data_IF_449941727142
#
_entry.id   IF_449941727142
#
_cell.length_a   1.000
_cell.length_b   1.000
_cell.length_c   1.000
_cell.angle_alpha   90.00
_cell.angle_beta   90.00
_cell.angle_gamma   90.00
#
_symmetry.space_group_name_H-M   'P 1'
#
loop_
_entity.id
_entity.type
_entity.pdbx_description
1 polymer ?
#
# COMPACT_ATOMS: atom_id res chain seq x y z
N UNK A 1 -7.89 25.89 9.80
CA UNK A 1 -8.28 25.01 10.66
C UNK A 1 -8.07 25.60 11.75
N UNK A 2 -8.90 26.43 12.27
CA UNK A 2 -8.35 26.33 14.10
C UNK A 2 -7.67 25.66 14.42
N UNK A 3 -6.48 25.77 14.89
CA UNK A 3 -5.42 25.05 15.95
C UNK A 3 -6.03 24.31 17.21
N UNK A 4 -6.71 23.09 17.10
CA UNK A 4 -7.70 23.28 18.86
C UNK A 4 -6.85 22.68 19.69
N UNK A 5 -7.07 23.50 20.69
CA UNK A 5 -5.98 23.34 21.84
C UNK A 5 -6.26 22.31 22.42
N UNK A 6 -5.40 21.69 22.60
CA UNK A 6 -5.35 20.29 23.02
C UNK A 6 -6.23 20.11 24.71
N UNK A 7 -7.17 19.58 24.44
CA UNK A 7 -7.85 18.89 25.85
C UNK A 7 -7.17 18.68 26.78
N UNK A 8 -7.21 18.57 28.61
CA UNK A 8 -6.70 17.89 29.19
C UNK A 8 -6.17 16.54 28.88
N UNK A 9 -7.20 15.72 28.52
CA UNK A 9 -7.75 14.96 27.90
C UNK A 9 -6.19 14.27 27.05
N UNK A 10 -6.50 14.73 25.65
CA UNK A 10 -5.57 14.90 24.71
C UNK A 10 -4.16 14.92 25.51
N UNK A 11 -3.73 15.80 26.27
CA UNK A 11 -2.43 16.17 26.78
C UNK A 11 -2.14 15.06 27.82
N UNK A 12 -3.15 14.32 28.22
CA UNK A 12 -2.70 12.84 29.00
C UNK A 12 -2.57 11.71 28.55
N UNK A 13 -3.53 11.74 27.42
CA UNK A 13 -3.05 10.69 26.52
C UNK A 13 -1.63 10.56 25.92
N UNK A 14 -1.55 11.69 25.43
CA UNK A 14 0.20 11.93 25.01
C UNK A 14 0.97 11.20 26.04
N UNK A 15 1.10 11.76 27.02
CA UNK A 15 2.01 11.62 28.36
C UNK A 15 2.05 9.96 28.18
N UNK A 16 0.53 9.48 28.27
CA UNK A 16 0.69 7.76 28.20
C UNK A 16 1.32 7.38 27.26
N UNK A 17 1.09 7.45 26.26
CA UNK A 17 1.74 6.45 24.81
C UNK A 17 2.97 7.09 25.07
N UNK A 18 3.82 8.29 25.41
CA UNK A 18 5.11 8.48 25.43
C UNK A 18 5.73 7.46 26.64
N UNK A 19 5.14 7.51 27.67
CA UNK A 19 5.62 6.81 28.76
C UNK A 19 5.16 4.90 28.68
N UNK A 20 4.26 4.57 27.90
CA UNK A 20 4.35 3.53 27.39
C UNK A 20 5.28 2.84 26.37
N UNK A 21 5.10 3.64 25.07
CA UNK A 21 6.11 3.89 24.02
C UNK A 21 7.89 3.02 24.81
N UNK A 22 8.18 3.91 25.81
CA UNK A 22 9.07 3.49 26.05
C UNK A 22 9.55 2.31 27.21
N UNK A 23 7.99 2.36 28.35
CA UNK A 23 8.42 1.16 28.98
C UNK A 23 8.21 -0.10 27.98
N UNK A 24 7.66 -0.47 26.85
CA UNK A 24 7.07 -1.38 26.33
C UNK A 24 8.20 -2.02 25.18
N UNK A 25 9.57 -0.88 25.07
CA UNK A 25 10.31 -0.61 24.22
C UNK A 25 9.31 -0.77 22.26
N UNK A 26 8.71 0.27 22.71
CA UNK A 26 7.56 0.26 21.79
C UNK A 26 7.94 1.11 20.22
N UNK A 27 7.98 0.76 18.70
CA UNK A 27 8.28 1.44 17.62
C UNK A 27 6.48 2.11 16.77
N UNK A 28 6.35 3.12 17.07
CA UNK A 28 5.06 3.66 16.36
C UNK A 28 5.04 3.95 15.08
N UNK A 29 4.39 3.22 14.01
CA UNK A 29 4.25 3.70 12.59
C UNK A 29 3.09 4.11 12.35
N UNK A 30 2.72 5.05 11.52
CA UNK A 30 1.59 5.67 11.00
C UNK A 30 1.63 6.04 9.25
N UNK A 31 0.85 5.34 8.49
CA UNK A 31 0.81 6.04 7.78
C UNK A 31 0.14 7.06 7.33
N UNK A 32 0.65 7.94 6.19
CA UNK A 32 0.19 9.56 5.45
C UNK A 32 -0.97 9.67 5.88
N UNK A 33 -2.15 8.82 5.50
CA UNK A 33 -3.49 9.14 5.61
C UNK A 33 -4.10 9.26 7.23
N UNK A 34 -3.13 8.72 8.38
CA UNK A 34 -3.61 8.95 9.61
C UNK A 34 -3.95 10.49 9.96
N UNK A 35 -4.65 10.55 11.02
CA UNK A 35 -5.05 12.10 11.86
C UNK A 35 -3.54 12.45 11.85
N UNK A 36 -3.23 13.71 12.20
CA UNK A 36 -2.19 14.03 12.61
C UNK A 36 -1.44 13.84 14.09
N UNK A 37 -2.76 14.28 14.95
CA UNK A 37 -2.53 13.70 16.11
C UNK A 37 -2.23 12.15 16.46
N UNK A 38 -2.17 11.03 15.51
CA UNK A 38 -1.67 10.14 15.38
C UNK A 38 0.05 10.16 14.67
N UNK A 39 -0.22 10.34 13.91
CA UNK A 39 1.38 11.18 12.87
C UNK A 39 2.21 11.54 14.15
N UNK A 40 1.54 12.49 15.13
CA UNK A 40 2.56 13.63 15.73
C UNK A 40 3.08 12.35 17.26
N UNK A 41 2.89 11.31 17.45
CA UNK A 41 3.20 10.37 18.16
C UNK A 41 4.05 9.23 18.10
N UNK A 42 4.09 9.18 16.60
CA UNK A 42 4.92 8.15 15.70
C UNK A 42 6.23 8.09 15.65
N UNK A 43 7.16 7.21 15.31
CA UNK A 43 8.38 7.12 14.94
C UNK A 43 8.64 7.68 13.67
N UNK A 44 7.77 7.02 12.88
CA UNK A 44 8.54 7.24 11.23
C UNK A 44 6.74 7.30 10.84
N UNK A 45 6.51 8.42 9.51
CA UNK A 45 5.29 8.61 9.20
C UNK A 45 5.34 8.26 7.87
N UNK A 46 4.50 7.41 6.69
CA UNK A 46 4.93 7.12 5.60
C UNK A 46 4.41 6.09 4.51
N UNK A 47 4.74 5.73 3.44
CA UNK A 47 3.98 4.44 2.70
C UNK A 47 3.86 3.06 3.44
N UNK A 48 3.45 2.33 2.86
CA UNK A 48 2.79 1.36 3.36
C UNK A 48 4.64 0.15 3.13
N UNK A 49 5.60 0.64 1.88
CA UNK A 49 6.69 0.05 1.73
C UNK A 49 7.85 0.75 2.80
N UNK A 50 7.95 2.01 3.30
CA UNK A 50 8.62 2.51 3.88
C UNK A 50 8.45 2.16 5.32
N UNK A 51 7.16 2.30 5.68
CA UNK A 51 6.77 1.70 7.24
C UNK A 51 7.07 0.33 7.21
N UNK A 52 6.88 -0.90 6.85
CA UNK A 52 7.60 -1.78 6.76
C UNK A 52 8.89 -2.26 7.00
N UNK A 53 10.02 -1.51 5.73
CA UNK A 53 11.76 -1.11 6.00
C UNK A 53 11.88 -0.63 7.25
N UNK A 54 11.00 0.78 7.53
CA UNK A 54 11.32 1.55 9.03
C UNK A 54 11.09 0.30 10.34
N UNK A 55 10.31 -0.36 10.32
CA UNK A 55 10.14 -1.57 11.55
C UNK A 55 11.03 -2.51 11.04
N UNK A 56 11.51 -3.04 10.14
CA UNK A 56 11.97 -4.02 10.35
C UNK A 56 13.96 -3.72 10.39
N UNK A 57 13.94 -2.32 10.25
CA UNK A 57 15.24 -1.61 10.48
C UNK A 57 15.35 -1.32 12.08
N UNK A 58 13.87 -1.10 12.79
CA UNK A 58 13.92 -1.31 14.35
C UNK A 58 14.19 -2.43 15.15
N UNK A 59 15.27 -1.59 16.38
CA UNK A 59 15.10 -2.97 16.86
C UNK A 59 14.29 -2.80 18.44
N UNK A 60 13.13 -2.22 18.46
CA UNK A 60 12.01 -2.06 19.18
C UNK A 60 11.50 -3.76 18.92
N UNK A 61 11.25 -4.32 20.76
CA UNK A 61 10.17 -5.16 20.76
C UNK A 61 9.13 -5.21 19.79
N UNK A 62 8.30 -4.43 20.11
CA UNK A 62 6.62 -4.07 19.62
C UNK A 62 7.08 -3.20 18.43
N UNK A 63 5.92 -3.45 17.30
CA UNK A 63 6.10 -2.43 16.31
C UNK A 63 4.22 -2.31 16.51
N UNK A 64 3.97 -0.79 16.87
CA UNK A 64 2.71 -0.73 16.72
C UNK A 64 2.44 0.00 15.26
N UNK A 65 1.52 0.14 14.51
CA UNK A 65 1.51 0.15 12.91
C UNK A 65 -0.05 0.35 13.16
N UNK A 66 0.23 2.05 13.25
CA UNK A 66 -1.73 2.72 12.44
C UNK A 66 -1.70 3.06 11.33
N UNK A 67 -2.31 1.81 10.66
CA UNK A 67 -2.86 1.69 9.60
C UNK A 67 -3.66 0.75 8.73
N UNK A 68 -3.82 0.11 7.80
CA UNK A 68 -4.92 -0.88 7.15
C UNK A 68 -4.41 -2.20 7.50
N UNK A 69 -5.21 -3.18 7.64
CA UNK A 69 -4.69 -4.54 7.96
C UNK A 69 -3.54 -5.17 7.07
N UNK A 70 -3.56 -4.66 5.59
CA UNK A 70 -2.66 -5.58 4.85
C UNK A 70 -1.47 -4.79 4.65
N UNK A 71 -1.28 -3.24 5.09
CA UNK A 71 0.44 -3.00 5.72
C UNK A 71 0.69 -3.71 6.85
N UNK A 72 -0.06 -3.59 7.89
CA UNK A 72 0.21 -4.63 9.20
C UNK A 72 0.27 -6.09 8.95
N UNK A 73 0.00 -6.61 7.97
CA UNK A 73 0.39 -7.80 7.52
C UNK A 73 1.79 -7.74 6.64
N UNK A 74 2.02 -7.02 6.24
CA UNK A 74 3.71 -6.85 5.13
C UNK A 74 4.46 -6.79 6.42
N UNK A 75 4.40 -5.83 7.70
CA UNK A 75 5.00 -5.59 8.40
C UNK A 75 5.32 -6.96 9.26
N UNK A 76 4.12 -8.09 9.51
CA UNK A 76 4.44 -8.83 10.81
C UNK A 76 5.44 -9.78 9.17
N UNK A 77 4.79 -10.00 8.18
CA UNK A 77 6.52 -10.84 7.30
C UNK A 77 8.09 -10.02 7.39
N UNK A 78 7.98 -9.01 7.18
CA UNK A 78 9.24 -7.96 7.35
C UNK A 78 9.87 -8.21 8.71
N UNK A 79 9.55 -8.22 9.86
CA UNK A 79 9.61 -8.07 10.82
C UNK A 79 10.70 -9.15 11.22
N UNK A 80 11.52 -9.14 12.61
CA UNK A 80 12.72 -9.58 13.29
C UNK A 80 11.85 -10.61 13.97
N UNK A 81 12.61 -12.03 14.24
CA UNK A 81 11.78 -13.21 14.90
C UNK A 81 11.45 -12.59 16.31
N UNK A 82 12.00 -12.03 17.03
CA UNK A 82 11.42 -11.30 18.32
C UNK A 82 10.71 -10.16 18.35
N UNK A 83 10.48 -9.32 17.00
CA UNK A 83 9.03 -8.41 17.43
C UNK A 83 8.13 -8.81 17.44
N UNK A 84 7.03 -8.15 17.57
CA UNK A 84 5.87 -8.44 17.63
C UNK A 84 4.96 -7.28 16.84
N UNK A 85 4.06 -7.04 16.14
CA UNK A 85 3.02 -6.38 15.25
C UNK A 85 2.05 -6.08 16.12
N UNK A 86 1.53 -4.87 16.48
CA UNK A 86 0.51 -4.65 17.16
C UNK A 86 -0.54 -3.62 15.78
N UNK A 87 -1.69 -4.19 15.84
CA UNK A 87 -2.70 -3.04 14.79
C UNK A 87 -3.48 -2.35 16.23
N UNK A 88 -3.80 -1.39 16.10
CA UNK A 88 -5.14 -0.45 16.85
C UNK A 88 -6.21 -1.19 16.57
N UNK A 89 -6.43 -1.67 15.59
CA UNK A 89 -7.78 -1.81 14.69
C UNK A 89 -7.69 -2.79 13.68
N UNK A 90 -8.03 -4.00 14.00
CA UNK A 90 -7.62 -5.27 12.77
C UNK A 90 -9.16 -5.26 11.91
N UNK A 91 -9.91 -4.34 12.29
CA UNK A 91 -11.06 -3.43 11.41
C UNK A 91 -10.68 -2.89 9.98
N UNK A 92 -9.58 -1.74 10.59
CA UNK A 92 -9.08 -1.02 9.71
C UNK A 92 -8.89 -2.15 8.30
N UNK A 93 -10.09 -1.72 7.37
CA UNK A 93 -9.96 -2.81 5.97
C UNK A 93 -9.20 -1.27 4.77
N UNK A 94 -8.54 -1.59 3.30
CA UNK A 94 -8.63 -1.20 2.85
C UNK A 94 -9.73 -1.40 1.50
N UNK A 95 -10.35 -0.43 0.70
CA UNK A 95 -11.74 -1.14 -0.17
C UNK A 95 -10.49 -1.27 -1.29
N UNK A 96 -9.35 -1.04 -1.97
CA UNK A 96 -8.66 -1.69 -2.76
C UNK A 96 -8.34 -2.90 -2.96
N UNK A 97 -7.75 -3.49 -1.76
CA UNK A 97 -7.06 -4.24 -0.95
C UNK A 97 -8.28 -5.73 -1.33
N UNK A 98 -9.44 -5.30 -0.77
CA UNK A 98 -10.81 -5.88 -1.15
C UNK A 98 -11.21 -6.41 -2.11
N UNK A 99 -10.69 -5.71 -3.16
CA UNK A 99 -11.22 -5.73 -4.78
C UNK A 99 -10.79 -7.02 -5.06
N UNK A 100 -9.56 -7.25 -4.29
CA UNK A 100 -8.60 -8.84 -4.80
C UNK A 100 -8.94 -10.17 -3.75
N UNK A 101 -9.63 -11.14 -4.69
CA UNK A 101 -9.98 -12.11 -4.04
C UNK A 101 -9.39 -13.08 -4.61
N UNK A 102 -8.59 -14.15 -3.27
CA UNK A 102 -7.96 -15.46 -3.74
C UNK A 102 -8.53 -16.45 -4.82
N UNK A 103 -9.65 -16.42 -4.35
CA UNK A 103 -10.84 -17.51 -5.34
C UNK A 103 -10.90 -16.92 -6.46
N UNK A 104 -10.66 -15.62 -7.02
CA UNK A 104 -10.85 -14.98 -7.77
C UNK A 104 -9.68 -15.42 -8.94
N UNK A 105 -8.47 -14.93 -8.16
CA UNK A 105 -7.07 -15.61 -8.51
C UNK A 105 -6.98 -16.75 -8.88
N UNK A 106 -7.12 -17.82 -8.08
CA UNK A 106 -7.34 -19.30 -8.16
C UNK A 106 -7.68 -19.51 -9.72
N UNK A 107 -9.11 -19.06 -9.94
CA UNK A 107 -9.84 -19.50 -10.74
C UNK A 107 -8.90 -19.16 -12.18
N UNK A 108 -8.53 -18.14 -12.19
CA UNK A 108 -7.83 -17.43 -13.28
C UNK A 108 -6.60 -18.18 -13.75
N UNK A 109 -6.09 -18.71 -12.50
CA UNK A 109 -4.66 -19.41 -12.85
C UNK A 109 -5.34 -20.93 -13.44
N UNK A 110 -6.28 -21.14 -12.88
CA UNK A 110 -7.17 -22.86 -13.86
C UNK A 110 -7.12 -22.45 -14.92
N UNK A 111 -7.35 -21.48 -15.66
CA UNK A 111 -8.13 -20.94 -17.06
C UNK A 111 -6.43 -20.59 -17.77
N UNK A 112 -5.48 -20.31 -16.94
CA UNK A 112 -4.44 -19.57 -17.72
C UNK A 112 -3.36 -20.61 -17.04
N UNK A 113 -2.94 -21.77 -17.06
CA UNK A 113 -1.97 -22.56 -16.02
C UNK A 113 -0.47 -22.19 -16.20
N UNK A 114 -0.37 -21.63 -17.37
CA UNK A 114 1.09 -20.72 -17.14
C UNK A 114 0.70 -19.45 -16.67
N UNK A 115 -0.17 -18.63 -16.68
CA UNK A 115 -0.66 -17.40 -16.02
C UNK A 115 0.38 -16.61 -14.83
N UNK A 116 1.09 -15.16 -15.40
CA UNK A 116 2.23 -14.66 -14.10
C UNK A 116 1.27 -13.70 -13.54
N UNK A 117 0.91 -13.91 -12.21
CA UNK A 117 0.24 -12.48 -10.82
C UNK A 117 1.01 -11.93 -10.59
N UNK A 118 0.78 -10.46 -11.04
CA UNK A 118 1.94 -9.32 -10.33
C UNK A 118 0.48 -8.31 -9.36
N UNK A 119 1.18 -8.42 -8.23
CA UNK A 119 -0.17 -7.89 -7.22
C UNK A 119 0.79 -6.65 -6.92
N UNK A 120 -0.05 -5.42 -6.83
CA UNK A 120 0.43 -4.30 -6.25
C UNK A 120 0.32 -4.60 -4.43
N UNK A 121 0.77 -3.88 -3.98
CA UNK A 121 1.09 -4.03 -2.76
C UNK A 121 0.57 -3.98 -1.59
N UNK A 122 -0.66 -3.18 -2.12
CA UNK A 122 -2.19 -2.90 -1.56
C UNK A 122 -3.00 -4.49 -1.78
N UNK A 123 -3.22 -5.20 -1.16
CA UNK A 123 -3.57 -6.71 -1.18
C UNK A 123 -3.29 -7.52 0.01
N UNK A 124 -4.17 -8.24 0.29
CA UNK A 124 -4.12 -8.76 1.40
C UNK A 124 -3.06 -10.21 1.20
N UNK A 125 -2.36 -11.01 2.29
CA UNK A 125 -1.28 -11.76 2.24
C UNK A 125 -1.81 -13.04 1.22
N UNK A 126 -2.80 -13.67 1.77
CA UNK A 126 -3.86 -14.62 0.83
C UNK A 126 -3.44 -13.83 -0.54
N UNK A 127 -3.54 -13.11 -1.20
CA UNK A 127 -3.36 -12.92 -2.36
C UNK A 127 -2.41 -12.52 -3.02
N UNK A 128 -1.64 -12.55 -1.98
CA UNK A 128 0.17 -11.95 -2.19
C UNK A 128 0.56 -13.70 -2.36
N UNK A 129 0.59 -14.81 -1.41
CA UNK A 129 0.26 -15.76 -1.75
C UNK A 129 0.07 -16.72 -2.76
N UNK A 130 -0.50 -16.00 -3.63
CA UNK A 130 -1.01 -16.82 -4.89
C UNK A 130 -0.57 -15.50 -6.16
N UNK A 131 0.38 -14.89 -5.90
CA UNK A 131 1.17 -14.11 -6.81
C UNK A 131 3.04 -13.99 -6.80
N UNK A 132 3.25 -14.11 -7.73
CA UNK A 132 4.26 -14.21 -8.90
C UNK A 132 5.83 -13.19 -8.50
N UNK A 133 4.64 -12.03 -8.43
CA UNK A 133 5.65 -10.87 -7.83
C UNK A 133 4.57 -9.91 -7.44
N UNK A 134 5.41 -9.03 -6.76
CA UNK A 134 4.83 -8.25 -5.85
C UNK A 134 5.22 -6.49 -5.93
N UNK A 135 4.80 -5.21 -6.74
CA UNK A 135 4.90 -4.09 -6.65
C UNK A 135 4.59 -3.03 -6.21
N UNK A 136 5.49 -2.06 -6.15
CA UNK A 136 4.83 -0.86 -5.48
C UNK A 136 4.26 0.36 -6.25
N UNK A 137 3.45 1.03 -6.69
CA UNK A 137 3.29 2.57 -7.38
C UNK A 137 4.11 2.93 -8.26
N UNK A 138 5.18 2.86 -7.45
CA UNK A 138 6.39 3.32 -8.12
C UNK A 138 7.32 3.20 -9.00
N UNK A 139 6.95 1.54 -9.13
CA UNK A 139 7.66 0.39 -9.37
C UNK A 139 6.95 -0.48 -10.51
N UNK A 140 5.49 -0.46 -10.47
CA UNK A 140 5.00 -0.54 -11.42
C UNK A 140 5.30 -1.25 -12.75
N UNK A 141 5.42 -0.20 -13.47
CA UNK A 141 5.57 -0.34 -15.20
C UNK A 141 6.95 -0.91 -15.20
N UNK A 142 7.95 -0.89 -14.50
CA UNK A 142 9.45 -1.59 -13.87
C UNK A 142 9.03 -3.03 -13.97
N UNK A 143 8.12 -3.44 -13.23
CA UNK A 143 8.16 -4.90 -12.43
C UNK A 143 7.19 -5.73 -13.85
N UNK A 144 6.24 -4.96 -14.85
CA UNK A 144 5.17 -5.30 -15.68
C UNK A 144 6.53 -5.21 -16.70
N UNK A 145 7.50 -4.76 -16.95
CA UNK A 145 8.36 -5.03 -18.32
C UNK A 145 9.16 -5.93 -17.95
N UNK A 146 9.99 -6.21 -16.36
CA UNK A 146 10.81 -6.83 -16.22
C UNK A 146 9.55 -8.65 -16.79
N UNK A 147 8.79 -8.42 -16.33
CA UNK A 147 8.36 -9.94 -16.77
C UNK A 147 8.06 -10.22 -18.37
N UNK A 148 7.77 -8.95 -18.49
CA UNK A 148 7.08 -8.96 -20.00
C UNK A 148 8.78 -9.23 -20.93
N UNK A 149 9.93 -9.19 -20.41
CA UNK A 149 10.84 -9.80 -21.13
C UNK A 149 11.69 -10.22 -20.63
N UNK A 150 11.14 -11.37 -19.93
CA UNK A 150 11.78 -12.74 -18.93
C UNK A 150 11.06 -13.40 -18.82
N UNK A 151 9.67 -13.18 -19.59
CA UNK A 151 8.72 -14.63 -19.79
C UNK A 151 8.62 -15.16 -21.24
N UNK A 152 7.97 -16.29 -20.77
CA UNK A 152 7.15 -16.51 -22.53
C UNK A 152 6.25 -15.56 -22.83
N UNK A 153 6.69 -15.35 -24.32
CA UNK A 153 5.49 -14.71 -25.12
C UNK A 153 4.04 -14.75 -25.32
N UNK A 154 3.95 -16.22 -25.06
CA UNK A 154 2.67 -16.84 -24.46
C UNK A 154 1.49 -16.83 -23.47
N UNK A 155 2.67 -16.96 -22.35
CA UNK A 155 2.32 -16.26 -21.29
C UNK A 155 1.30 -15.48 -20.51
N UNK A 156 0.29 -15.66 -20.43
CA UNK A 156 -0.87 -14.31 -19.83
C UNK A 156 0.08 -13.55 -18.52
N UNK A 157 -0.18 -12.13 -18.17
CA UNK A 157 0.06 -11.58 -17.27
C UNK A 157 -1.17 -11.05 -16.28
N UNK A 158 -1.54 -11.24 -15.47
CA UNK A 158 -2.69 -10.71 -14.78
C UNK A 158 -1.94 -9.53 -13.23
N UNK A 159 -2.03 -8.01 -14.06
CA UNK A 159 -2.08 -7.39 -12.74
C UNK A 159 -2.80 -7.00 -12.28
N UNK A 160 -2.77 -7.07 -10.55
CA UNK A 160 -3.93 -6.45 -9.80
C UNK A 160 -3.25 -5.96 -8.38
N UNK A 161 -4.46 -5.73 -7.63
CA UNK A 161 -6.28 -4.84 -7.62
C UNK A 161 -6.49 -3.92 -8.86
N UNK A 162 -5.49 -2.41 -8.38
CA UNK A 162 -5.73 -1.43 -9.34
C UNK A 162 -5.79 -1.19 -10.77
N UNK A 163 -6.78 -1.20 -11.33
CA UNK A 163 -7.23 -0.98 -12.57
C UNK A 163 -6.34 0.53 -13.27
N UNK A 164 -6.30 1.69 -12.62
CA UNK A 164 -5.71 3.17 -13.01
C UNK A 164 -4.43 2.93 -12.57
N UNK A 165 -3.50 2.28 -11.59
CA UNK A 165 -2.38 1.77 -11.53
C UNK A 165 -1.76 0.94 -12.89
N UNK A 166 -2.84 0.03 -13.14
CA UNK A 166 -2.45 -0.63 -14.47
C UNK A 166 -2.45 -0.19 -15.30
N UNK A 167 -3.50 0.59 -15.81
CA UNK A 167 -3.73 1.69 -16.61
C UNK A 167 -2.19 2.18 -17.28
N UNK A 168 -2.19 3.21 -16.03
CA UNK A 168 -0.36 4.13 -15.99
C UNK A 168 0.32 3.35 -16.29
N UNK A 169 0.46 2.47 -16.05
CA UNK A 169 1.46 1.64 -15.93
C UNK A 169 1.76 1.26 -17.52
N UNK A 170 1.15 0.49 -18.55
CA UNK A 170 0.28 0.13 -19.74
C UNK A 170 0.62 1.18 -20.25
N UNK A 171 0.09 2.26 -20.28
CA UNK A 171 0.20 3.44 -20.70
C UNK A 171 1.64 4.18 -21.24
N UNK A 172 2.87 3.74 -19.99
CA UNK A 172 4.14 4.41 -19.80
C UNK A 172 4.89 3.02 -20.90
N UNK A 173 4.40 1.70 -20.65
CA UNK A 173 4.98 0.57 -21.72
C UNK A 173 5.08 0.75 -23.29
N UNK A 174 3.16 1.16 -23.52
CA UNK A 174 3.48 1.29 -24.69
C UNK A 174 3.98 2.55 -25.47
N UNK A 175 4.12 3.71 -24.88
CA UNK A 175 4.86 4.80 -25.04
C UNK A 175 6.59 4.21 -25.48
N UNK A 176 6.81 3.19 -25.07
CA UNK A 176 8.29 2.50 -25.07
C UNK A 176 8.46 1.35 -26.52
N UNK A 177 7.19 1.15 -26.57
CA UNK A 177 6.42 0.08 -28.11
C UNK A 177 6.70 -1.17 -27.32
N UNK A 178 6.49 -1.64 -25.94
CA UNK A 178 6.36 -3.01 -25.47
C UNK A 178 4.97 -3.24 -26.09
N UNK A 179 4.92 -4.90 -26.26
CA UNK A 179 3.76 -5.70 -26.55
C UNK A 179 3.05 -5.94 -25.38
N UNK A 180 1.28 -5.26 -25.35
CA UNK A 180 0.90 -5.77 -23.92
C UNK A 180 -0.30 -6.87 -24.39
N UNK A 181 -0.64 -7.08 -25.41
CA UNK A 181 -1.48 -8.01 -25.41
C UNK A 181 -1.80 -9.37 -24.64
N UNK A 182 -0.68 -9.60 -23.74
CA UNK A 182 -1.27 -10.49 -22.94
C UNK A 182 -1.36 -9.77 -21.41
N UNK A 183 -0.84 -8.82 -21.51
CA UNK A 183 -1.46 -7.80 -20.08
C UNK A 183 -3.07 -7.90 -19.72
N UNK A 184 -3.57 -8.33 -18.50
CA UNK A 184 -4.89 -9.08 -18.21
C UNK A 184 -4.38 -7.52 -16.73
N UNK A 185 -5.63 -6.66 -16.60
CA UNK A 185 -6.02 -5.90 -15.58
C UNK A 185 -7.15 -6.02 -15.01
N UNK A 186 -7.34 -6.75 -13.99
CA UNK A 186 -8.41 -6.94 -12.67
C UNK A 186 -8.79 -5.43 -12.92
N UNK A 187 -10.49 -5.28 -12.71
CA UNK A 187 -11.29 -3.90 -12.41
C UNK A 187 -11.56 -4.03 -10.68
N UNK A 188 -10.07 -3.37 -9.81
CA UNK A 188 -10.71 -2.73 -9.05
C UNK A 188 -10.03 -1.36 -8.87
N UNK A 189 -10.70 -0.59 -7.85
CA UNK A 189 -10.51 0.37 -7.75
C UNK A 189 -10.49 1.14 -6.33
N UNK A 190 -9.66 2.20 -6.00
CA UNK A 190 -9.87 2.66 -4.65
C UNK A 190 -11.13 3.78 -4.65
N UNK A 191 -11.63 3.63 -3.56
CA UNK A 191 -13.27 3.93 -3.94
C UNK A 191 -12.85 5.80 -3.15
N UNK A 192 -11.90 6.04 -2.88
CA UNK A 192 -11.20 7.39 -2.87
C UNK A 192 -10.86 8.28 -3.80
N UNK A 193 -9.70 7.15 -4.46
CA UNK A 193 -8.98 7.91 -5.82
C UNK A 193 -10.01 8.15 -7.22
N UNK A 194 -11.06 7.11 -6.64
CA UNK A 194 -11.80 6.89 -8.40
C UNK A 194 -12.97 8.36 -8.24
N UNK A 195 -12.96 8.81 -7.30
CA UNK A 195 -13.46 10.04 -7.32
C UNK A 195 -12.73 11.24 -7.49
N UNK A 196 -11.24 11.12 -7.88
CA UNK A 196 -10.15 12.47 -8.20
C UNK A 196 -10.71 11.97 -9.61
N UNK A 197 -11.20 13.86 -9.98
CA UNK A 197 -11.45 13.98 -11.44
C UNK A 197 -10.61 15.11 -12.09
N UNK A 198 -10.61 14.97 -13.42
CA UNK A 198 -9.47 16.06 -14.04
C UNK A 198 -9.84 17.93 -13.24
N UNK A 199 -11.04 18.00 -13.39
CA UNK A 199 -11.33 19.15 -12.77
C UNK A 199 -10.67 19.45 -11.46
N UNK A 200 -10.42 18.86 -10.54
CA UNK A 200 -10.13 18.71 -9.25
C UNK A 200 -8.60 19.06 -9.36
N UNK A 201 -7.95 18.44 -9.77
CA UNK A 201 -6.36 18.75 -10.15
C UNK A 201 -6.51 19.98 -11.07
N UNK A 202 -7.17 20.81 -11.85
CA UNK A 202 -7.34 21.98 -12.40
C UNK A 202 -7.53 23.13 -11.83
N UNK A 203 -8.31 22.60 -11.00
CA UNK A 203 -8.68 23.74 -9.71
C UNK A 203 -7.79 24.06 -8.58
N UNK A 204 -6.84 22.95 -8.14
CA UNK A 204 -5.61 23.03 -7.69
C UNK A 204 -4.98 23.58 -7.85
N UNK A 205 -4.29 23.10 -9.64
CA UNK A 205 -3.34 24.03 -9.95
C UNK A 205 -3.45 25.38 -10.30
N UNK A 206 -4.94 25.67 -10.26
CA UNK A 206 -5.52 27.56 -10.07
C UNK A 206 -5.33 27.69 -8.91
N UNK A 207 -5.58 27.34 -7.83
CA UNK A 207 -5.66 27.75 -6.35
C UNK A 207 -3.59 27.94 -5.82
N UNK A 208 -3.22 27.16 -6.41
CA UNK A 208 -2.03 26.81 -6.16
C UNK A 208 -0.80 26.92 -7.14
N UNK A 209 -0.70 27.65 -7.85
CA UNK A 209 0.23 27.21 -9.14
C UNK A 209 1.59 27.03 -9.46
N UNK A 210 2.68 27.42 -8.07
CA UNK A 210 3.18 26.96 -7.94
C UNK A 210 3.53 25.98 -6.91
N UNK A 211 2.52 24.94 -6.73
CA UNK A 211 2.41 23.34 -5.55
C UNK A 211 2.97 22.92 -7.22
N UNK A 212 3.92 21.51 -6.79
CA UNK A 212 4.04 20.33 -7.49
C UNK A 212 2.96 19.90 -7.33
N UNK A 213 2.55 19.11 -8.96
CA UNK A 213 1.17 17.72 -8.91
C UNK A 213 2.15 16.92 -9.29
#
# INVERSE_FOLDING_TARGET
EPKNVPTEEHRWLLGEIARLKKEKNAYILAHNYAPSDIQDVSDAVGDSLYLAQKGAESDAEILLEASVLFMNQILAIMKKPHQRVLAPDLGALCSLAAHANVDKIRRWKQEHRDGIVISYVNTYLDVKAESDYCCASANAAQVILHVLRHSETSQPILFLPDVYLGFYAAKLLEQQNQPLDRLWLMMGACHVHDRIRPYHVEQQRRSYPNAAV
#
